data_IF_971875185218
#
_entry.id   IF_971875185218
#
_cell.length_a   1.000
_cell.length_b   1.000
_cell.length_c   1.000
_cell.angle_alpha   90.00
_cell.angle_beta   90.00
_cell.angle_gamma   90.00
#
_symmetry.space_group_name_H-M   'P 1'
#
loop_
_entity.id
_entity.type
_entity.pdbx_description
1 polymer ?
#
# COMPACT_ATOMS: atom_id res chain seq x y z
N UNK A 1 13.22 21.49 -62.98
CA UNK A 1 12.48 21.63 -61.58
C UNK A 1 11.75 20.76 -61.23
N UNK A 2 11.94 19.76 -60.61
CA UNK A 2 11.19 19.07 -59.84
C UNK A 2 11.01 19.33 -58.28
N UNK A 3 10.06 20.24 -57.48
CA UNK A 3 9.63 20.47 -56.38
C UNK A 3 9.04 19.13 -55.64
N UNK A 4 9.85 18.86 -54.92
CA UNK A 4 9.47 17.85 -54.15
C UNK A 4 8.94 18.30 -52.66
N UNK A 5 7.23 17.70 -52.31
CA UNK A 5 6.56 18.59 -51.35
C UNK A 5 6.95 17.77 -50.14
N UNK A 6 7.58 17.44 -49.41
CA UNK A 6 7.41 17.01 -48.17
C UNK A 6 5.90 17.48 -47.33
N UNK A 7 5.56 16.05 -46.69
CA UNK A 7 4.15 16.64 -46.03
C UNK A 7 4.83 15.85 -44.39
N UNK A 8 4.74 17.11 -43.59
CA UNK A 8 5.16 16.85 -42.24
C UNK A 8 3.57 16.32 -41.93
N UNK A 9 3.29 15.15 -41.25
CA UNK A 9 1.84 14.82 -40.95
C UNK A 9 2.66 14.71 -39.53
N UNK A 10 1.95 15.80 -38.24
CA UNK A 10 1.88 15.80 -37.40
C UNK A 10 1.14 14.58 -36.28
N UNK A 11 2.32 13.89 -35.97
CA UNK A 11 1.37 12.83 -35.06
C UNK A 11 1.22 13.68 -33.58
N UNK A 12 0.16 14.12 -33.73
CA UNK A 12 -0.96 14.45 -32.39
C UNK A 12 -1.49 12.90 -30.98
N UNK A 13 -0.01 13.17 -30.40
CA UNK A 13 -0.45 12.20 -29.30
C UNK A 13 -1.67 12.60 -28.36
N UNK A 14 -2.69 12.32 -28.92
CA UNK A 14 -4.14 12.23 -27.93
C UNK A 14 -3.56 11.95 -26.09
N UNK A 15 -3.22 13.59 -25.77
CA UNK A 15 -3.15 12.78 -24.38
C UNK A 15 -4.56 12.72 -23.60
N UNK A 16 -4.35 11.71 -23.06
CA UNK A 16 -5.91 11.32 -22.26
C UNK A 16 -6.33 12.00 -20.94
N UNK A 17 -6.80 13.19 -21.25
CA UNK A 17 -7.14 14.51 -20.02
C UNK A 17 -8.62 13.51 -19.58
N UNK A 18 -8.19 12.90 -18.37
CA UNK A 18 -8.79 12.96 -17.20
C UNK A 18 -10.05 13.82 -16.72
N UNK A 19 -11.34 14.03 -17.00
CA UNK A 19 -11.99 14.96 -16.81
C UNK A 19 -12.14 15.48 -15.42
N UNK A 20 -12.01 15.02 -14.42
CA UNK A 20 -11.73 15.59 -13.20
C UNK A 20 -10.06 16.45 -12.61
N UNK A 21 -9.10 16.10 -13.66
CA UNK A 21 -7.91 16.78 -13.03
C UNK A 21 -8.04 17.95 -13.77
N UNK A 22 -7.46 19.08 -12.89
CA UNK A 22 -7.33 20.34 -13.27
C UNK A 22 -8.68 21.18 -12.52
N UNK A 23 -9.42 20.67 -12.08
CA UNK A 23 -11.05 21.04 -11.43
C UNK A 23 -10.67 21.33 -10.26
N UNK A 24 -11.49 21.88 -9.34
CA UNK A 24 -11.57 22.39 -7.75
C UNK A 24 -12.60 21.34 -7.80
N UNK A 25 -12.18 19.86 -6.54
CA UNK A 25 -12.86 19.42 -6.22
C UNK A 25 -14.40 19.70 -5.20
N UNK A 26 -15.23 19.93 -4.93
CA UNK A 26 -16.60 20.33 -4.53
C UNK A 26 -16.69 19.97 -3.34
N UNK A 27 -16.48 20.99 -1.97
CA UNK A 27 -16.61 20.04 -0.29
C UNK A 27 -17.97 19.31 -0.32
N UNK A 28 -17.56 18.09 0.53
CA UNK A 28 -18.36 16.48 0.62
C UNK A 28 -18.70 16.42 2.30
N UNK A 29 -18.72 16.15 2.86
CA UNK A 29 -19.40 15.55 4.09
C UNK A 29 -20.06 14.37 4.37
N UNK A 30 -18.84 13.43 4.82
CA UNK A 30 -19.33 11.91 4.50
C UNK A 30 -19.41 11.06 5.48
N UNK A 31 -20.23 10.17 6.10
CA UNK A 31 -19.64 9.37 7.25
C UNK A 31 -19.41 8.11 6.78
N UNK A 32 -17.88 7.71 7.43
CA UNK A 32 -17.48 6.35 7.56
C UNK A 32 -18.31 5.05 7.98
N UNK A 33 -17.54 4.14 7.73
CA UNK A 33 -18.44 2.70 8.32
C UNK A 33 -18.19 2.73 9.97
N UNK A 34 -17.54 3.40 10.50
CA UNK A 34 -17.20 3.46 12.00
C UNK A 34 -18.13 4.41 12.80
N UNK A 35 -19.10 5.60 11.82
CA UNK A 35 -19.69 6.49 12.26
C UNK A 35 -19.09 8.27 12.64
N UNK A 36 -17.70 8.44 11.46
CA UNK A 36 -17.40 9.35 11.94
C UNK A 36 -17.40 10.11 10.54
N UNK A 37 -17.86 11.57 11.10
CA UNK A 37 -17.58 12.14 9.72
C UNK A 37 -16.83 12.74 9.51
N UNK A 38 -16.37 12.76 8.01
CA UNK A 38 -15.30 13.55 7.99
C UNK A 38 -15.24 14.70 6.43
N UNK A 39 -15.13 15.72 6.70
CA UNK A 39 -15.04 16.97 5.58
C UNK A 39 -14.10 17.08 4.76
N UNK A 40 -14.51 17.20 3.21
CA UNK A 40 -13.04 17.35 2.58
C UNK A 40 -12.32 18.47 2.79
N UNK A 41 -13.03 19.70 3.29
CA UNK A 41 -12.21 20.89 3.20
C UNK A 41 -12.10 20.93 4.76
N UNK A 42 -12.93 21.15 5.52
CA UNK A 42 -12.76 21.59 6.98
C UNK A 42 -11.55 20.51 7.93
N UNK A 43 -11.60 19.13 7.52
CA UNK A 43 -10.82 18.01 8.14
C UNK A 43 -9.49 17.52 7.57
N UNK A 44 -9.47 17.83 6.14
CA UNK A 44 -8.09 17.52 5.30
C UNK A 44 -7.65 18.71 4.72
N UNK A 45 -7.90 19.45 3.96
CA UNK A 45 -7.66 20.45 3.21
C UNK A 45 -7.34 21.74 4.07
N UNK A 46 -8.12 22.23 4.69
CA UNK A 46 -7.51 23.69 5.24
C UNK A 46 -6.61 22.91 6.48
N UNK A 47 -6.72 22.00 7.02
CA UNK A 47 -5.65 21.17 7.73
C UNK A 47 -4.23 21.25 6.82
N UNK A 48 -3.74 21.35 5.84
CA UNK A 48 -2.86 21.09 4.65
C UNK A 48 -2.83 19.60 4.24
N UNK A 49 -3.25 18.78 4.83
CA UNK A 49 -3.40 17.83 4.35
C UNK A 49 -4.12 17.52 2.81
N UNK A 50 -3.08 16.61 2.19
CA UNK A 50 -3.48 16.12 0.93
C UNK A 50 -4.64 15.24 1.18
N UNK A 51 -5.84 14.49 0.38
CA UNK A 51 -6.77 14.75 0.15
C UNK A 51 -6.39 12.95 -1.01
N UNK A 52 -6.41 11.92 -0.44
CA UNK A 52 -6.75 10.57 -1.44
C UNK A 52 -8.18 10.03 -1.02
N UNK A 53 -8.58 10.11 -2.39
CA UNK A 53 -9.91 10.15 -2.20
C UNK A 53 -10.11 8.94 -3.48
N UNK A 54 -10.46 7.50 -3.06
CA UNK A 54 -10.08 6.06 -4.08
C UNK A 54 -11.86 5.75 -3.95
N UNK A 55 -12.45 6.56 -5.54
CA UNK A 55 -13.77 6.16 -6.09
C UNK A 55 -13.88 4.45 -6.32
N UNK A 56 -14.43 3.92 -5.62
CA UNK A 56 -14.46 2.39 -6.15
C UNK A 56 -15.71 1.91 -5.95
N UNK A 57 -16.27 0.76 -6.61
CA UNK A 57 -16.70 -0.64 -6.59
C UNK A 57 -16.65 -2.12 -6.05
N UNK A 58 -17.26 -2.64 -5.43
CA UNK A 58 -16.97 -3.11 -4.31
C UNK A 58 -16.76 -4.74 -5.57
N UNK A 59 -17.55 -4.79 -6.67
CA UNK A 59 -17.03 -5.39 -7.79
C UNK A 59 -16.42 -5.45 -8.69
N UNK A 60 -15.88 -4.32 -9.06
CA UNK A 60 -15.07 -4.12 -9.97
C UNK A 60 -13.79 -4.43 -9.99
N UNK A 61 -13.29 -5.20 -10.94
CA UNK A 61 -11.66 -5.98 -10.81
C UNK A 61 -10.65 -5.80 -10.87
N UNK A 62 -10.72 -4.33 -11.85
CA UNK A 62 -9.52 -2.87 -11.56
C UNK A 62 -9.38 -2.44 -10.24
N UNK A 63 -10.48 -2.36 -9.43
CA UNK A 63 -10.55 -1.35 -8.60
C UNK A 63 -10.18 -2.62 -7.03
N UNK A 64 -10.79 -3.69 -7.20
CA UNK A 64 -9.80 -5.11 -6.58
C UNK A 64 -8.20 -5.41 -6.52
N UNK A 65 -7.86 -5.03 -7.69
CA UNK A 65 -6.32 -5.05 -7.74
C UNK A 65 -5.85 -3.87 -7.49
N UNK A 66 -6.31 -2.84 -7.29
CA UNK A 66 -5.98 -1.74 -6.23
C UNK A 66 -5.82 -2.15 -4.73
N UNK A 67 -6.73 -2.66 -4.66
CA UNK A 67 -7.39 -2.92 -3.44
C UNK A 67 -6.16 -4.03 -2.56
N UNK A 68 -6.37 -5.34 -3.03
CA UNK A 68 -5.68 -5.96 -2.89
C UNK A 68 -3.58 -6.17 -3.02
N UNK A 69 -3.16 -5.13 -3.74
CA UNK A 69 -2.19 -4.78 -4.06
C UNK A 69 -1.71 -3.91 -2.77
N UNK A 70 -2.44 -3.55 -1.45
CA UNK A 70 -2.29 -2.93 -0.06
C UNK A 70 -1.52 -1.75 -0.65
N UNK A 71 -1.37 -0.87 -1.57
CA UNK A 71 -1.03 -0.09 -1.95
C UNK A 71 -1.26 1.49 -1.09
N UNK A 72 -2.68 1.50 -1.41
CA UNK A 72 -3.08 2.88 -0.55
C UNK A 72 -3.36 2.45 0.97
N UNK A 73 -3.07 1.16 1.34
CA UNK A 73 -2.85 0.96 2.87
C UNK A 73 -1.31 1.68 3.22
N UNK A 74 -0.76 1.00 2.65
CA UNK A 74 0.41 1.43 2.86
C UNK A 74 1.39 2.80 2.62
N UNK A 75 0.38 3.54 1.35
CA UNK A 75 0.44 5.16 1.29
C UNK A 75 -0.17 5.46 2.93
N UNK A 76 -1.37 4.70 3.18
CA UNK A 76 -1.90 5.66 4.41
C UNK A 76 -0.66 5.13 5.92
N UNK A 77 -0.56 4.25 6.09
CA UNK A 77 0.28 3.83 7.22
C UNK A 77 1.86 4.62 7.33
N UNK A 78 2.37 4.82 5.97
CA UNK A 78 3.82 5.70 5.79
C UNK A 78 3.29 7.04 6.16
N UNK A 79 2.50 7.40 5.46
CA UNK A 79 1.86 9.46 5.46
C UNK A 79 0.59 9.40 5.96
N UNK A 80 0.04 8.51 6.59
CA UNK A 80 -1.51 9.05 6.99
C UNK A 80 -0.70 9.69 8.32
N UNK A 81 -2.20 9.16 9.51
CA UNK A 81 -2.20 10.56 10.81
C UNK A 81 -0.92 9.56 11.75
N UNK A 82 -1.00 8.43 11.53
CA UNK A 82 0.13 7.74 12.29
C UNK A 82 1.75 7.69 11.84
N UNK A 83 2.07 8.11 10.47
CA UNK A 83 2.71 8.11 9.90
C UNK A 83 3.55 9.61 9.43
N UNK A 84 4.11 10.47 8.49
CA UNK A 84 4.40 11.55 8.16
C UNK A 84 3.59 12.14 8.52
N UNK A 85 1.93 12.00 8.79
CA UNK A 85 0.77 12.87 8.46
C UNK A 85 0.94 14.31 7.45
N UNK A 86 0.77 13.45 6.44
CA UNK A 86 0.53 14.98 5.42
C UNK A 86 -0.37 14.40 4.43
N UNK A 87 -0.80 12.92 4.53
CA UNK A 87 -2.35 12.49 3.90
C UNK A 87 -3.49 12.46 4.96
N UNK A 88 -4.25 12.14 3.67
CA UNK A 88 -5.68 11.73 4.04
C UNK A 88 -6.59 10.57 3.39
N UNK A 89 -6.27 9.56 3.09
CA UNK A 89 -7.14 8.37 2.16
C UNK A 89 -8.71 8.31 2.86
N UNK A 90 -8.86 8.03 1.83
CA UNK A 90 -10.75 7.37 1.90
C UNK A 90 -10.83 6.60 1.08
N UNK A 91 -11.26 5.77 1.22
CA UNK A 91 -12.45 5.07 0.25
C UNK A 91 -13.94 5.21 0.10
N UNK A 92 -14.39 5.16 -1.17
CA UNK A 92 -15.45 5.63 -1.08
C UNK A 92 -15.84 4.37 -1.84
N UNK A 93 -17.16 3.83 -1.35
CA UNK A 93 -17.99 2.86 -2.20
C UNK A 93 -18.92 3.70 -2.95
N UNK A 94 -18.35 3.79 -3.97
CA UNK A 94 -18.93 4.59 -5.06
C UNK A 94 -20.40 3.59 -6.21
N UNK A 95 -20.71 2.62 -5.17
CA UNK A 95 -21.93 1.98 -6.02
C UNK A 95 -23.13 2.02 -5.05
N UNK A 96 -24.25 2.74 -5.39
CA UNK A 96 -25.49 2.91 -4.64
C UNK A 96 -26.45 1.73 -3.90
N UNK A 97 -26.17 0.54 -5.24
CA UNK A 97 -26.25 -0.83 -5.22
C UNK A 97 -26.00 -1.58 -4.48
N UNK A 98 -24.68 -1.25 -4.04
CA UNK A 98 -23.68 -2.22 -3.26
C UNK A 98 -23.84 -1.97 -1.70
N UNK A 99 -24.15 -3.20 -0.67
CA UNK A 99 -23.95 -2.92 0.99
C UNK A 99 -22.70 -3.45 1.49
N UNK A 100 -23.24 -3.21 2.92
CA UNK A 100 -22.31 -3.31 3.74
C UNK A 100 -21.77 -5.36 3.75
N UNK A 101 -22.53 -5.83 3.34
CA UNK A 101 -22.22 -7.13 3.48
C UNK A 101 -21.37 -7.40 1.50
N UNK A 102 -21.24 -7.00 0.84
CA UNK A 102 -20.63 -6.79 -0.18
C UNK A 102 -18.91 -6.35 0.29
N UNK A 103 -18.54 -5.24 1.35
CA UNK A 103 -17.52 -4.70 2.00
C UNK A 103 -16.55 -5.65 2.54
N UNK A 104 -17.55 -6.37 3.01
CA UNK A 104 -17.42 -7.68 3.95
C UNK A 104 -17.52 -9.06 3.36
N UNK A 105 -17.38 -9.00 2.12
CA UNK A 105 -17.05 -10.07 0.90
C UNK A 105 -17.97 -11.23 1.65
N UNK A 106 -19.03 -11.44 1.59
CA UNK A 106 -20.06 -11.86 1.92
C UNK A 106 -21.12 -11.79 1.24
N UNK A 107 -21.44 -10.51 0.49
CA UNK A 107 -22.29 -10.25 -0.49
C UNK A 107 -21.97 -10.94 -2.00
N UNK A 108 -23.30 -10.95 -2.93
CA UNK A 108 -22.57 -10.93 -3.96
C UNK A 108 -22.71 -10.25 -5.25
N UNK A 109 -22.07 -8.90 -4.76
CA UNK A 109 -21.71 -7.73 -5.64
C UNK A 109 -20.36 -7.16 -4.83
N UNK A 110 -19.68 -8.66 -5.23
CA UNK A 110 -18.56 -8.53 -4.25
C UNK A 110 -17.36 -8.87 -4.93
N UNK A 111 -15.78 -8.92 -4.99
CA UNK A 111 -15.15 -9.63 -5.42
C UNK A 111 -14.18 -10.32 -4.21
N UNK A 112 -14.49 -9.70 -2.75
CA UNK A 112 -13.60 -10.49 -1.61
C UNK A 112 -14.07 -9.42 -0.62
N UNK A 113 -13.21 -9.46 0.55
CA UNK A 113 -13.36 -8.81 1.83
C UNK A 113 -12.56 -7.50 1.48
N UNK A 114 -13.02 -6.07 1.93
CA UNK A 114 -12.49 -4.68 1.46
C UNK A 114 -12.08 -4.12 2.91
N UNK A 115 -12.69 -4.80 4.02
CA UNK A 115 -12.08 -4.54 5.42
C UNK A 115 -11.25 -4.75 5.98
N UNK A 116 -10.74 -5.79 5.91
CA UNK A 116 -9.76 -6.76 6.65
C UNK A 116 -7.85 -5.82 5.95
N UNK A 117 -7.03 -5.26 7.05
CA UNK A 117 -6.16 -5.04 6.97
C UNK A 117 -6.57 -3.53 6.22
N UNK A 118 -7.07 -2.76 6.19
CA UNK A 118 -7.64 -2.22 5.70
C UNK A 118 -7.50 -0.69 7.08
N UNK A 119 -7.01 0.37 7.44
CA UNK A 119 -7.15 1.34 8.26
C UNK A 119 -7.51 2.49 7.69
N UNK A 120 -7.65 3.04 6.91
CA UNK A 120 -8.38 4.11 6.30
C UNK A 120 -9.04 3.87 6.56
N UNK A 121 -10.70 5.70 6.69
CA UNK A 121 -11.94 5.33 6.75
C UNK A 121 -12.72 4.98 5.25
N UNK A 122 -13.39 3.86 5.32
CA UNK A 122 -14.65 3.43 4.15
C UNK A 122 -15.61 3.63 4.55
N UNK A 123 -16.26 4.67 3.50
CA UNK A 123 -17.52 5.43 3.26
C UNK A 123 -18.78 4.36 2.38
N UNK A 124 -19.34 3.88 2.92
CA UNK A 124 -20.59 2.95 2.22
C UNK A 124 -21.79 3.73 2.57
N UNK A 125 -22.42 4.92 1.72
CA UNK A 125 -23.60 5.20 1.36
C UNK A 125 -24.46 4.95 0.91
N UNK A 126 -25.76 4.73 0.86
CA UNK A 126 -27.24 4.60 -0.02
C UNK A 126 -28.31 5.73 0.46
N UNK A 127 -28.46 6.49 -0.46
CA UNK A 127 -28.01 7.12 -1.69
C UNK A 127 -26.64 7.83 -1.32
N UNK A 128 -25.59 7.79 -2.66
CA UNK A 128 -24.26 7.87 -2.53
C UNK A 128 -24.72 9.49 -2.68
N UNK A 129 -23.85 10.23 -2.05
CA UNK A 129 -23.95 12.06 -1.83
C UNK A 129 -23.10 12.55 -2.45
N UNK A 130 -21.79 11.78 -3.11
CA UNK A 130 -20.46 12.42 -3.75
C UNK A 130 -21.25 12.36 -5.37
N UNK A 131 -21.08 13.81 -6.52
CA UNK A 131 -21.28 13.46 -7.61
C UNK A 131 -20.31 13.01 -8.55
N UNK A 132 -20.75 11.41 -8.97
CA UNK A 132 -19.88 10.78 -10.27
C UNK A 132 -19.37 11.65 -11.56
N UNK A 133 -20.11 12.58 -11.79
CA UNK A 133 -19.93 13.43 -12.79
C UNK A 133 -18.27 14.12 -12.36
N UNK A 134 -18.10 14.34 -11.34
CA UNK A 134 -16.81 15.23 -10.57
C UNK A 134 -16.18 14.72 -9.72
N UNK A 135 -16.25 13.33 -9.15
CA UNK A 135 -15.08 12.29 -8.45
C UNK A 135 -15.01 11.21 -8.96
N UNK A 136 -15.56 10.34 -10.06
CA UNK A 136 -15.46 9.24 -10.75
C UNK A 136 -16.22 9.02 -12.59
N UNK A 137 -15.73 10.38 -12.67
CA UNK A 137 -16.91 11.08 -14.79
C UNK A 137 -16.48 9.59 -15.60
N UNK A 138 -15.08 8.85 -15.26
CA UNK A 138 -14.86 7.84 -16.51
C UNK A 138 -15.20 6.37 -15.74
N UNK A 139 -15.53 6.53 -14.60
CA UNK A 139 -16.19 5.20 -13.68
C UNK A 139 -15.36 4.70 -12.94
N UNK A 140 -14.63 3.61 -12.60
CA UNK A 140 -14.23 2.87 -11.52
C UNK A 140 -13.16 2.02 -11.83
N UNK A 141 -11.99 2.16 -11.37
CA UNK A 141 -11.53 2.98 -10.16
C UNK A 141 -11.15 4.62 -10.53
N UNK A 142 -11.27 5.05 -10.09
CA UNK A 142 -10.86 7.01 -9.38
C UNK A 142 -10.19 7.05 -8.36
N UNK A 143 -8.74 7.73 -8.40
CA UNK A 143 -8.09 8.18 -7.57
C UNK A 143 -7.80 9.12 -7.43
N UNK A 144 -8.62 10.29 -6.75
CA UNK A 144 -8.88 11.15 -6.55
C UNK A 144 -7.44 11.67 -5.58
N UNK A 145 -6.68 12.56 -6.23
CA UNK A 145 -5.57 13.30 -5.33
C UNK A 145 -5.85 14.63 -5.10
N UNK A 146 -5.94 15.34 -3.85
CA UNK A 146 -6.57 16.89 -4.15
C UNK A 146 -5.73 17.07 -3.58
N UNK A 147 -5.38 18.48 -4.17
CA UNK A 147 -4.16 19.64 -3.26
C UNK A 147 -4.94 20.61 -2.10
N UNK A 148 -4.10 20.62 -0.93
CA UNK A 148 -4.48 21.53 0.25
C UNK A 148 -5.11 22.82 -0.01
N UNK A 149 -3.90 23.17 -1.52
CA UNK A 149 -3.83 24.81 -1.19
C UNK A 149 -5.33 25.65 -1.96
N UNK A 150 -5.64 24.85 -2.58
CA UNK A 150 -6.48 25.26 -3.58
C UNK A 150 -7.80 24.17 -4.22
N UNK A 151 -7.84 22.96 -3.42
CA UNK A 151 -9.14 22.17 -3.21
C UNK A 151 -9.04 20.81 -4.96
N UNK A 152 -7.60 21.40 -5.78
CA UNK A 152 -7.47 21.12 -7.43
C UNK A 152 -7.08 19.50 -7.49
N UNK A 153 -7.88 18.64 -7.83
CA UNK A 153 -7.79 17.16 -8.67
C UNK A 153 -6.24 17.53 -9.53
N UNK A 154 -5.03 17.32 -8.49
CA UNK A 154 -3.89 17.24 -9.60
C UNK A 154 -3.59 15.76 -10.06
N UNK A 155 -4.02 14.73 -9.68
CA UNK A 155 -3.78 13.13 -10.34
C UNK A 155 -5.19 12.36 -9.92
N UNK A 156 -4.62 11.17 -10.99
CA UNK A 156 -5.62 10.61 -10.84
C UNK A 156 -4.71 8.22 -11.11
N UNK A 157 -3.83 8.10 -9.88
CA UNK A 157 -3.22 7.01 -9.99
C UNK A 157 -3.59 5.95 -10.13
N UNK A 158 -5.29 5.88 -10.22
CA UNK A 158 -5.47 4.42 -10.33
C UNK A 158 -4.66 3.30 -10.44
N UNK A 159 -3.96 3.38 -11.39
CA UNK A 159 -3.37 2.26 -11.93
C UNK A 159 -1.94 1.89 -11.13
N UNK A 160 -1.61 2.37 -10.20
CA UNK A 160 -0.69 2.59 -9.46
C UNK A 160 -0.55 1.42 -7.99
N UNK A 161 -0.38 0.13 -8.61
CA UNK A 161 -0.10 -0.64 -7.65
C UNK A 161 0.71 -1.01 -6.97
N UNK A 162 1.78 0.01 -6.61
CA UNK A 162 2.73 -0.26 -6.22
C UNK A 162 2.93 0.72 -4.84
N UNK A 163 3.34 0.65 -3.88
CA UNK A 163 3.78 2.16 -3.01
C UNK A 163 4.74 3.26 -3.45
N UNK A 164 6.02 2.32 -4.61
CA UNK A 164 6.74 3.06 -5.02
C UNK A 164 6.47 4.05 -6.08
N UNK A 165 5.70 2.91 -6.76
CA UNK A 165 5.15 4.03 -8.11
C UNK A 165 3.65 4.58 -7.81
N UNK A 166 2.92 4.61 -6.50
CA UNK A 166 1.84 5.56 -6.37
C UNK A 166 2.53 6.91 -5.84
N UNK A 167 3.66 6.78 -4.84
CA UNK A 167 4.53 7.91 -4.59
C UNK A 167 5.27 8.37 -5.68
N UNK A 168 6.00 7.76 -6.70
CA UNK A 168 5.89 8.42 -7.73
C UNK A 168 5.20 9.18 -8.65
N UNK A 169 3.88 8.76 -8.73
CA UNK A 169 2.60 9.51 -9.33
C UNK A 169 2.61 10.48 -8.41
N UNK A 170 2.42 10.87 -7.12
CA UNK A 170 2.35 12.17 -6.19
C UNK A 170 2.87 12.96 -6.62
N UNK A 171 4.44 12.38 -6.44
CA UNK A 171 5.64 13.74 -6.27
C UNK A 171 5.60 14.11 -8.15
N UNK A 172 5.31 13.37 -8.93
CA UNK A 172 5.19 13.88 -10.31
C UNK A 172 4.15 15.37 -10.47
N UNK A 173 3.19 15.45 -9.95
CA UNK A 173 2.60 16.38 -9.74
C UNK A 173 2.70 17.25 -8.87
N UNK A 174 2.38 18.82 -8.37
CA UNK A 174 2.28 19.44 -7.33
C UNK A 174 1.23 19.24 -6.78
N UNK A 175 1.43 18.23 -5.93
CA UNK A 175 0.37 17.47 -4.89
C UNK A 175 0.05 18.88 -3.19
N UNK A 176 1.23 20.09 -3.61
CA UNK A 176 1.10 20.65 -2.41
C UNK A 176 2.24 20.00 -1.01
N UNK A 177 2.75 18.98 -1.37
CA UNK A 177 3.76 18.19 -0.63
C UNK A 177 4.27 17.36 -1.50
N UNK A 178 6.05 16.94 -0.67
CA UNK A 178 6.88 15.43 -1.35
C UNK A 178 6.81 14.98 -0.29
N UNK A 179 6.20 13.60 -0.96
CA UNK A 179 6.08 12.07 -0.02
C UNK A 179 7.57 11.78 -0.18
N UNK A 180 8.48 11.69 0.62
CA UNK A 180 9.77 12.01 0.73
C UNK A 180 9.81 9.76 1.08
N UNK A 181 11.13 9.02 1.02
CA UNK A 181 11.43 8.00 1.44
C UNK A 181 11.03 7.69 2.85
N UNK A 182 9.79 7.10 3.12
CA UNK A 182 9.62 6.56 4.66
C UNK A 182 10.52 4.96 3.89
N UNK A 183 10.97 4.49 5.39
CA UNK A 183 11.51 3.51 5.44
C UNK A 183 10.41 2.71 6.18
N UNK A 184 9.61 1.84 5.24
CA UNK A 184 8.69 0.65 5.36
C UNK A 184 9.46 0.17 6.34
N UNK A 185 8.77 -0.06 7.58
CA UNK A 185 9.61 -0.72 8.91
C UNK A 185 8.60 -2.34 8.34
N UNK A 186 9.55 -3.02 7.05
CA UNK A 186 8.98 -4.49 7.20
C UNK A 186 7.41 -5.01 7.49
N UNK A 187 6.44 -4.20 6.31
CA UNK A 187 4.61 -4.32 6.17
C UNK A 187 5.21 -5.58 4.90
N UNK A 188 6.09 -5.18 4.20
CA UNK A 188 5.58 -6.18 2.65
C UNK A 188 6.41 -6.98 2.01
N UNK A 189 7.14 -7.57 2.87
CA UNK A 189 7.64 -8.83 2.32
C UNK A 189 6.85 -10.01 1.87
N UNK A 190 6.57 -10.10 0.79
CA UNK A 190 6.03 -11.51 0.17
C UNK A 190 6.04 -12.49 1.02
N UNK A 191 5.19 -12.75 1.98
CA UNK A 191 5.10 -14.53 2.77
C UNK A 191 6.48 -14.99 3.02
N UNK A 192 7.48 -14.22 3.47
CA UNK A 192 8.77 -14.75 4.12
C UNK A 192 8.73 -14.29 5.39
N UNK A 193 8.59 -15.41 6.38
CA UNK A 193 8.11 -14.95 7.38
C UNK A 193 9.08 -16.25 7.97
N UNK A 194 10.46 -15.20 8.63
CA UNK A 194 11.22 -16.42 9.31
C UNK A 194 11.22 -16.52 10.70
N UNK A 195 10.40 -17.34 11.70
CA UNK A 195 9.73 -17.27 12.73
C UNK A 195 11.32 -18.58 13.52
N UNK A 196 11.79 -18.80 14.60
CA UNK A 196 12.49 -19.27 15.35
C UNK A 196 12.27 -19.66 16.74
N UNK A 197 12.15 -20.77 17.00
CA UNK A 197 11.51 -21.27 18.14
C UNK A 197 12.39 -22.38 18.66
N UNK A 198 12.28 -22.80 19.88
CA UNK A 198 11.92 -21.97 20.79
C UNK A 198 12.84 -20.58 21.36
N UNK A 199 12.32 -19.59 21.23
CA UNK A 199 13.10 -17.80 21.60
C UNK A 199 12.48 -17.49 23.16
N UNK A 200 13.09 -17.53 24.19
CA UNK A 200 15.09 -18.13 24.26
C UNK A 200 14.97 -19.51 23.99
N UNK A 201 16.13 -19.93 23.73
CA UNK A 201 16.95 -21.22 23.76
C UNK A 201 17.85 -21.56 24.30
N UNK A 202 17.52 -22.68 24.81
CA UNK A 202 19.42 -23.31 25.85
C UNK A 202 20.06 -24.28 24.61
N UNK A 203 19.35 -24.87 23.86
CA UNK A 203 20.17 -26.14 23.13
C UNK A 203 20.08 -26.15 21.68
N UNK A 204 18.46 -26.01 21.31
CA UNK A 204 17.97 -26.18 19.97
C UNK A 204 17.41 -25.24 19.84
N UNK A 205 17.57 -24.62 18.43
CA UNK A 205 16.18 -24.11 18.08
C UNK A 205 15.90 -24.33 16.47
N UNK A 206 14.26 -24.16 16.17
CA UNK A 206 13.78 -24.78 14.65
C UNK A 206 13.66 -23.22 14.47
N UNK A 207 14.73 -22.72 13.17
CA UNK A 207 14.24 -21.66 12.05
C UNK A 207 13.06 -22.02 11.20
N UNK A 208 12.36 -21.77 11.15
CA UNK A 208 11.07 -21.95 10.22
C UNK A 208 11.34 -20.90 8.75
N UNK A 209 11.35 -21.11 7.59
CA UNK A 209 11.18 -21.07 6.32
C UNK A 209 10.45 -21.06 5.56
N UNK A 210 9.51 -20.99 6.06
CA UNK A 210 7.89 -21.30 4.97
C UNK A 210 7.68 -19.52 4.82
N UNK A 211 7.80 -19.85 3.54
CA UNK A 211 7.32 -18.55 2.81
C UNK A 211 8.84 -18.37 1.93
N UNK A 212 9.89 -19.04 1.93
CA UNK A 212 11.02 -18.85 1.09
C UNK A 212 10.43 -20.12 -0.29
N UNK A 213 11.19 -19.61 -1.47
CA UNK A 213 11.20 -20.45 -2.56
C UNK A 213 12.49 -21.02 -2.78
N UNK A 214 12.85 -21.61 -3.61
CA UNK A 214 14.24 -22.43 -3.99
C UNK A 214 15.59 -22.30 -2.84
N UNK A 215 16.66 -22.34 -2.48
CA UNK A 215 17.68 -22.40 -2.00
C UNK A 215 17.69 -21.51 -1.04
N UNK A 216 17.41 -21.10 0.45
CA UNK A 216 17.60 -20.25 1.47
C UNK A 216 19.29 -20.33 2.15
N UNK A 217 19.88 -18.95 2.19
CA UNK A 217 20.81 -19.06 2.99
C UNK A 217 20.43 -18.56 4.20
N UNK A 218 20.93 -18.98 5.08
CA UNK A 218 20.60 -18.96 6.74
C UNK A 218 21.89 -18.55 7.29
N UNK A 219 22.20 -17.30 8.08
CA UNK A 219 23.44 -17.04 8.52
C UNK A 219 22.77 -16.54 9.95
N UNK A 220 23.91 -16.68 11.20
CA UNK A 220 23.68 -16.21 12.85
C UNK A 220 24.38 -14.82 12.63
N UNK A 221 24.06 -14.05 13.57
CA UNK A 221 25.07 -13.00 14.05
C UNK A 221 24.98 -12.64 15.27
N UNK A 222 25.95 -12.27 15.93
CA UNK A 222 25.81 -11.67 17.45
C UNK A 222 25.87 -10.13 16.75
N UNK A 223 25.12 -9.11 18.40
CA UNK A 223 25.03 -7.76 18.38
C UNK A 223 25.76 -6.87 17.61
N UNK A 224 27.06 -7.12 17.65
CA UNK A 224 28.28 -6.87 16.90
C UNK A 224 28.40 -6.42 15.81
N UNK A 225 27.62 -7.71 15.12
CA UNK A 225 27.35 -8.13 13.33
C UNK A 225 28.78 -9.52 13.21
N UNK A 226 29.14 -9.79 13.82
CA UNK A 226 30.16 -10.84 13.49
C UNK A 226 29.22 -12.47 13.29
N UNK A 227 29.87 -13.03 12.08
CA UNK A 227 29.21 -14.13 11.67
C UNK A 227 29.71 -15.49 12.90
N UNK A 228 28.48 -16.34 13.17
CA UNK A 228 28.77 -16.83 14.42
C UNK A 228 28.17 -18.47 13.70
N UNK A 229 27.46 -18.59 12.78
CA UNK A 229 27.23 -19.96 11.56
C UNK A 229 26.48 -19.21 10.74
N UNK A 230 26.53 -20.09 9.54
CA UNK A 230 26.05 -20.25 7.81
C UNK A 230 25.57 -21.57 7.52
N UNK A 231 24.53 -21.50 6.91
CA UNK A 231 24.18 -22.56 5.98
C UNK A 231 23.29 -22.53 4.97
N UNK A 232 22.85 -23.36 3.72
CA UNK A 232 21.96 -23.21 2.99
C UNK A 232 21.18 -24.19 2.92
N UNK A 233 19.71 -23.92 2.69
CA UNK A 233 18.53 -25.16 3.34
C UNK A 233 17.89 -24.86 1.90
N UNK A 234 17.11 -26.07 1.47
CA UNK A 234 16.08 -26.09 0.84
C UNK A 234 14.85 -26.69 1.21
N UNK A 235 14.52 -27.04 2.73
CA UNK A 235 13.83 -27.59 3.64
C UNK A 235 13.00 -26.32 3.95
N UNK A 236 11.95 -26.29 4.12
CA UNK A 236 10.78 -25.24 4.92
C UNK A 236 10.96 -25.08 6.45
N UNK A 237 11.89 -26.11 6.96
CA UNK A 237 12.17 -26.25 8.80
C UNK A 237 13.94 -26.59 8.94
N UNK A 238 14.69 -26.04 9.29
CA UNK A 238 15.87 -26.45 9.84
C UNK A 238 16.15 -26.44 11.67
N UNK A 239 17.13 -26.96 12.04
CA UNK A 239 17.28 -26.98 13.66
C UNK A 239 19.15 -26.74 13.54
N UNK A 240 18.88 -25.42 13.85
CA UNK A 240 20.18 -24.85 14.27
C UNK A 240 20.63 -25.28 16.05
N UNK A 241 22.35 -25.51 16.25
CA UNK A 241 22.43 -25.57 17.81
C UNK A 241 23.14 -24.89 18.18
N UNK A 242 22.42 -24.64 19.26
CA UNK A 242 23.12 -23.26 20.11
C UNK A 242 23.95 -23.30 21.09
N UNK A 243 24.48 -24.09 21.55
CA UNK A 243 24.66 -24.95 22.54
C UNK A 243 26.54 -24.44 22.63
N UNK A 244 26.70 -24.11 21.06
CA UNK A 244 28.12 -23.52 21.43
C UNK A 244 28.22 -22.28 21.34
N UNK A 245 26.87 -21.29 21.43
CA UNK A 245 27.31 -20.11 21.33
C UNK A 245 27.03 -19.53 22.70
N UNK A 246 27.42 -18.49 23.36
CA UNK A 246 27.71 -17.57 24.25
C UNK A 246 26.11 -16.83 24.77
N UNK A 247 25.62 -17.27 26.05
CA UNK A 247 24.53 -16.61 26.66
C UNK A 247 24.73 -14.92 25.88
N UNK A 248 23.16 -14.53 25.13
CA UNK A 248 23.03 -13.23 24.87
C UNK A 248 21.84 -13.29 23.72
N UNK A 249 22.05 -12.08 22.97
CA UNK A 249 20.95 -11.83 21.48
C UNK A 249 21.81 -11.76 20.40
N UNK A 250 21.37 -12.80 19.39
CA UNK A 250 22.06 -12.99 18.22
C UNK A 250 20.56 -12.68 16.97
N UNK A 251 20.84 -12.45 15.88
CA UNK A 251 20.11 -12.39 14.79
C UNK A 251 20.08 -13.75 13.74
N UNK A 252 19.23 -14.22 13.81
CA UNK A 252 19.07 -14.71 12.52
C UNK A 252 18.60 -14.11 11.04
N UNK A 253 19.44 -14.24 9.81
CA UNK A 253 19.18 -13.76 8.83
C UNK A 253 19.12 -14.83 7.66
N UNK A 254 17.82 -14.73 7.26
CA UNK A 254 17.28 -15.54 6.26
C UNK A 254 17.26 -15.30 4.68
N UNK A 255 17.81 -15.57 3.98
CA UNK A 255 17.94 -14.92 2.33
C UNK A 255 17.70 -15.75 1.29
N UNK A 256 16.60 -15.63 0.07
CA UNK A 256 16.56 -16.40 -1.48
C UNK A 256 16.24 -15.21 -2.37
N UNK A 257 16.99 -15.08 -3.37
CA UNK A 257 16.84 -14.50 -4.30
C UNK A 257 16.74 -12.91 -3.65
N UNK A 258 15.89 -11.72 -4.19
CA UNK A 258 15.57 -10.49 -3.55
C UNK A 258 15.00 -10.70 -2.86
N UNK A 259 14.16 -12.00 -1.61
CA UNK A 259 13.67 -11.85 -0.22
C UNK A 259 14.86 -12.18 0.70
N UNK A 260 14.52 -10.87 1.67
CA UNK A 260 15.44 -11.49 2.75
C UNK A 260 15.38 -11.08 4.12
N UNK A 261 15.42 -11.80 5.51
CA UNK A 261 14.43 -11.41 6.63
C UNK A 261 15.14 -11.33 7.79
N UNK A 262 15.40 -10.89 8.60
CA UNK A 262 15.63 -11.07 10.03
C UNK A 262 15.10 -11.54 11.56
N UNK A 263 15.48 -12.25 12.01
CA UNK A 263 14.57 -12.47 13.32
C UNK A 263 15.86 -12.80 14.53
N UNK A 264 15.54 -12.20 15.97
CA UNK A 264 16.19 -12.21 16.89
C UNK A 264 16.22 -13.48 17.62
N UNK A 265 17.06 -14.08 18.14
CA UNK A 265 17.16 -15.46 18.90
C UNK A 265 17.98 -14.49 20.21
N UNK A 266 17.68 -15.49 21.27
CA UNK A 266 17.97 -15.32 22.63
C UNK A 266 18.69 -16.37 23.10
N UNK A 267 19.66 -16.34 23.52
CA UNK A 267 20.38 -17.61 23.93
C UNK A 267 20.76 -17.40 25.31
N UNK A 268 20.02 -18.88 26.25
CA UNK A 268 19.93 -18.97 27.53
C UNK A 268 21.04 -20.32 28.00
N UNK A 269 21.23 -19.96 29.30
CA UNK A 269 21.37 -21.50 29.55
C UNK A 269 20.55 -22.47 30.92
#
# INVERSE_FOLDING_TARGET
MKKILFFFTAVISAVSINAQIGLTASDFTVTDIGGNEISLYADILDQGYVAILDCSATWCGPCWAMHDSHTLEEIHQAYGPNGTNQVRVIFYEADADTNQADLEGTGSATLGDWLTGVSYPVVNESPLQLSGSEYWPEGFPTVNVIRPSDGMIVADPWNQTTFESFVAAVNAVDAGVTLGAVSVSEADAINADVNVYPNPSSDKATVNLSGFTGTVSVQVYDLLGKEVMSFTSTLFKEVIDVTGLEVGSYVVRAASGTSEVTKRISVIR
#
